data_IF_415931548357
#
_entry.id   IF_415931548357
#
_cell.length_a   1.000
_cell.length_b   1.000
_cell.length_c   1.000
_cell.angle_alpha   90.00
_cell.angle_beta   90.00
_cell.angle_gamma   90.00
#
_symmetry.space_group_name_H-M   'P 1'
#
loop_
_entity.id
_entity.type
_entity.pdbx_description
1 polymer ?
#
# COMPACT_ATOMS: atom_id res chain seq x y z
N UNK A 1 -14.04 -8.74 7.38
CA UNK A 1 -12.90 -9.46 6.47
C UNK A 1 -13.05 -9.60 5.12
N UNK A 2 -12.39 -9.54 4.17
CA UNK A 2 -12.40 -10.29 2.64
C UNK A 2 -12.48 -11.64 3.06
N UNK A 3 -13.16 -12.15 2.80
CA UNK A 3 -13.06 -14.10 2.69
C UNK A 3 -12.01 -14.33 1.50
N UNK A 4 -11.23 -15.21 1.56
CA UNK A 4 -10.46 -16.01 0.33
C UNK A 4 -11.35 -16.49 -1.02
N UNK A 5 -12.64 -16.89 -0.92
CA UNK A 5 -13.29 -16.94 -1.77
C UNK A 5 -13.53 -16.01 -2.91
N UNK A 6 -14.21 -14.54 -1.78
CA UNK A 6 -13.70 -13.44 -2.57
C UNK A 6 -13.00 -13.14 -3.86
N UNK A 7 -11.60 -13.50 -3.18
CA UNK A 7 -9.88 -13.05 -3.32
C UNK A 7 -10.11 -14.03 -4.81
N UNK A 8 -10.25 -15.65 -4.50
CA UNK A 8 -10.19 -16.20 -5.55
C UNK A 8 -11.07 -16.14 -7.18
N UNK A 9 -11.85 -15.42 -6.85
CA UNK A 9 -13.18 -15.45 -7.73
C UNK A 9 -12.71 -13.88 -8.35
N UNK A 10 -11.98 -13.10 -7.98
CA UNK A 10 -11.38 -11.90 -8.67
C UNK A 10 -9.59 -12.14 -9.57
N UNK A 11 -9.05 -13.16 -8.82
CA UNK A 11 -8.01 -13.25 -9.56
C UNK A 11 -7.84 -13.68 -10.95
N UNK A 12 -8.82 -14.20 -12.15
CA UNK A 12 -9.01 -14.48 -12.89
C UNK A 12 -9.51 -13.46 -13.92
N UNK A 13 -9.95 -12.36 -13.37
CA UNK A 13 -10.44 -11.74 -14.28
C UNK A 13 -10.25 -9.71 -13.81
N UNK A 14 -9.23 -9.55 -14.17
CA UNK A 14 -8.55 -8.27 -14.06
C UNK A 14 -9.68 -7.08 -13.78
N UNK A 15 -10.49 -6.57 -14.13
CA UNK A 15 -11.41 -5.78 -14.22
C UNK A 15 -12.21 -5.88 -12.77
N UNK A 16 -12.92 -7.58 -12.12
CA UNK A 16 -13.19 -7.51 -11.06
C UNK A 16 -12.18 -7.58 -10.12
N UNK A 17 -11.13 -7.91 -10.43
CA UNK A 17 -10.03 -7.61 -9.27
C UNK A 17 -10.11 -5.92 -8.46
N UNK A 18 -9.56 -5.20 -9.96
CA UNK A 18 -9.93 -3.63 -9.71
C UNK A 18 -10.92 -3.16 -8.93
N UNK A 19 -11.99 -3.90 -9.14
CA UNK A 19 -13.39 -3.28 -8.90
C UNK A 19 -13.65 -4.02 -7.22
N UNK A 20 -12.78 -4.82 -6.96
CA UNK A 20 -13.00 -5.78 -5.60
C UNK A 20 -12.25 -4.85 -4.20
N UNK A 21 -10.95 -4.33 -4.62
CA UNK A 21 -10.15 -3.29 -4.31
C UNK A 21 -10.75 -1.90 -4.41
N UNK A 22 -11.02 -1.46 -5.25
CA UNK A 22 -11.87 -0.05 -4.90
C UNK A 22 -13.05 -0.05 -4.27
N UNK A 23 -13.85 -0.92 -4.29
CA UNK A 23 -15.09 -1.13 -3.28
C UNK A 23 -14.72 -1.61 -1.67
N UNK A 24 -13.56 -1.85 -1.69
CA UNK A 24 -12.73 -2.50 -0.03
C UNK A 24 -12.22 -1.39 0.26
N UNK A 25 -11.07 0.00 -0.64
CA UNK A 25 -10.64 0.35 -0.43
C UNK A 25 -10.80 1.55 0.50
N UNK A 26 -12.26 1.85 0.51
CA UNK A 26 -12.87 3.06 0.83
C UNK A 26 -12.80 2.75 2.75
N UNK A 27 -12.80 1.78 3.18
CA UNK A 27 -12.99 1.45 4.60
C UNK A 27 -11.57 0.45 4.50
N UNK A 28 -10.52 0.24 4.36
CA UNK A 28 -9.45 -0.22 4.34
C UNK A 28 -8.63 0.06 5.15
N UNK A 29 -8.33 1.15 5.43
CA UNK A 29 -7.43 2.04 6.63
C UNK A 29 -8.31 1.78 7.89
N UNK A 30 -9.35 1.99 8.05
CA UNK A 30 -10.14 2.11 9.08
C UNK A 30 -10.51 0.84 9.65
N UNK A 31 -10.90 0.04 8.93
CA UNK A 31 -11.15 -1.42 9.46
C UNK A 31 -9.50 -1.49 10.01
N UNK A 32 -8.27 -1.81 9.13
CA UNK A 32 -7.10 -2.09 9.82
C UNK A 32 -6.49 -1.43 11.40
N UNK A 33 -6.96 0.26 10.83
CA UNK A 33 -7.06 0.66 12.66
C UNK A 33 -7.69 0.37 13.64
N UNK A 34 -9.23 -0.25 13.22
CA UNK A 34 -9.71 -0.64 14.62
C UNK A 34 -9.19 -1.85 15.05
N UNK A 35 -8.59 -3.35 14.00
CA UNK A 35 -7.80 -4.15 14.09
C UNK A 35 -6.46 -4.11 14.89
N UNK A 36 -5.92 -2.84 14.88
CA UNK A 36 -4.41 -2.48 15.38
C UNK A 36 -3.62 -3.29 14.80
N UNK A 37 -3.90 -2.98 13.99
CA UNK A 37 -2.77 -3.58 12.48
C UNK A 37 -1.23 -3.15 12.33
N UNK A 38 -0.23 -4.00 12.69
CA UNK A 38 0.81 -3.82 13.01
C UNK A 38 2.03 -4.09 12.09
N UNK A 39 1.94 -4.98 10.85
CA UNK A 39 2.13 -5.37 9.76
C UNK A 39 3.13 -4.18 9.45
N UNK A 40 2.81 -3.17 8.68
CA UNK A 40 3.68 -1.93 8.76
C UNK A 40 4.72 -2.00 8.97
N UNK A 41 4.41 -1.65 10.57
CA UNK A 41 5.47 -1.29 11.52
C UNK A 41 6.60 -1.90 11.75
N UNK A 42 6.22 -3.42 11.76
CA UNK A 42 6.75 -4.58 11.88
C UNK A 42 7.24 -4.42 10.90
N UNK A 43 7.31 -4.69 9.70
CA UNK A 43 7.68 -4.94 8.57
C UNK A 43 9.14 -3.85 8.37
N UNK A 44 8.94 -2.36 9.04
CA UNK A 44 9.70 -1.06 8.65
C UNK A 44 10.83 -1.64 9.87
N UNK A 45 10.87 -1.79 11.27
CA UNK A 45 11.62 -2.30 11.88
C UNK A 45 12.49 -3.83 11.95
N UNK A 46 11.88 -4.55 10.68
CA UNK A 46 12.45 -5.64 10.17
C UNK A 46 13.62 -5.01 8.94
N UNK A 47 13.22 -4.05 8.36
CA UNK A 47 13.87 -3.47 7.17
C UNK A 47 15.22 -2.93 7.82
N UNK A 48 14.70 -2.03 8.79
CA UNK A 48 15.97 -1.03 9.62
C UNK A 48 16.86 -1.77 9.99
N UNK A 49 16.77 -3.14 10.45
CA UNK A 49 17.48 -3.97 11.24
C UNK A 49 18.33 -4.79 10.22
N UNK A 50 17.81 -4.93 8.96
CA UNK A 50 18.30 -5.30 7.67
C UNK A 50 19.42 -5.16 7.00
N UNK A 51 18.70 -3.29 6.70
CA UNK A 51 19.99 -3.15 5.59
C UNK A 51 20.28 -1.25 6.50
N UNK A 52 21.51 -1.60 6.30
CA UNK A 52 22.53 -0.22 6.73
C UNK A 52 22.78 0.96 6.18
N UNK A 53 21.91 1.29 4.96
CA UNK A 53 22.03 2.28 4.08
C UNK A 53 20.84 2.94 4.49
N UNK A 54 20.22 3.99 4.26
CA UNK A 54 19.41 4.89 3.86
C UNK A 54 19.29 5.02 2.40
N UNK A 55 18.13 4.71 1.46
CA UNK A 55 17.98 4.58 0.26
C UNK A 55 17.06 6.02 0.13
N UNK A 56 17.91 6.21 -1.44
CA UNK A 56 17.12 7.15 -1.94
C UNK A 56 16.05 7.77 -2.50
N UNK A 57 16.03 6.58 -3.43
CA UNK A 57 14.55 6.24 -3.79
C UNK A 57 14.14 4.60 -3.93
N UNK A 58 13.00 5.04 -3.34
CA UNK A 58 12.10 3.50 -2.70
C UNK A 58 10.93 3.34 -3.86
N UNK A 59 11.06 2.47 -4.05
CA UNK A 59 9.12 1.68 -4.95
C UNK A 59 8.74 0.61 -4.72
N UNK A 60 7.41 1.26 -3.62
CA UNK A 60 6.06 0.62 -3.08
C UNK A 60 5.66 0.14 -3.97
N UNK A 61 5.80 -1.65 -4.40
CA UNK A 61 4.93 -2.17 -5.39
C UNK A 61 3.45 -2.50 -5.13
N UNK A 62 2.49 -2.56 -5.62
CA UNK A 62 1.02 -2.65 -4.95
C UNK A 62 0.46 -1.92 -3.93
N UNK A 63 0.80 -0.75 -3.65
CA UNK A 63 1.34 0.51 -2.43
C UNK A 63 -0.32 0.71 -2.05
N UNK A 64 -1.45 0.61 -2.10
CA UNK A 64 -2.61 0.18 -1.88
C UNK A 64 -2.85 1.58 -1.05
N UNK A 65 -3.58 1.73 0.05
CA UNK A 65 -3.88 3.10 0.31
C UNK A 65 -2.66 3.44 1.21
N UNK A 66 -1.42 3.26 1.25
CA UNK A 66 -0.32 3.76 1.39
C UNK A 66 0.18 3.21 2.77
N UNK A 67 -0.21 2.61 3.85
CA UNK A 67 0.11 2.18 5.05
C UNK A 67 1.04 1.98 5.12
N UNK A 68 2.46 1.12 4.45
CA UNK A 68 3.26 0.94 4.79
C UNK A 68 3.99 1.88 4.31
N UNK A 69 3.67 2.64 2.98
CA UNK A 69 4.40 3.76 2.41
C UNK A 69 4.82 5.40 3.78
N UNK A 70 3.65 5.44 4.43
CA UNK A 70 3.48 6.09 5.56
C UNK A 70 4.48 6.01 6.72
N UNK A 71 4.79 3.95 7.17
CA UNK A 71 5.79 3.79 7.91
C UNK A 71 7.24 4.10 6.87
N UNK A 72 7.40 3.64 6.14
CA UNK A 72 8.68 4.12 5.47
C UNK A 72 8.89 5.81 5.53
N UNK A 73 8.58 6.82 5.16
CA UNK A 73 8.75 8.13 5.38
C UNK A 73 8.99 8.59 6.69
N UNK A 74 8.42 7.49 7.52
CA UNK A 74 8.53 8.36 9.26
C UNK A 74 10.08 7.60 8.98
N UNK A 75 10.31 6.74 8.82
CA UNK A 75 11.97 6.41 8.81
C UNK A 75 13.00 6.18 7.83
N UNK A 76 12.89 7.01 6.62
CA UNK A 76 13.35 7.43 5.48
C UNK A 76 13.00 9.08 5.17
N UNK A 77 12.47 10.08 5.88
CA UNK A 77 12.01 11.07 5.70
C UNK A 77 12.65 11.71 4.45
N UNK A 78 13.96 11.36 4.25
CA UNK A 78 14.23 11.97 3.30
C UNK A 78 14.39 11.67 1.34
N UNK A 79 13.77 9.93 1.56
CA UNK A 79 13.70 9.35 0.70
C UNK A 79 12.69 9.42 -0.23
N UNK A 80 12.55 9.57 -1.76
CA UNK A 80 11.34 9.48 -2.62
C UNK A 80 10.78 8.49 -2.90
N UNK A 81 9.79 7.68 -2.50
CA UNK A 81 8.53 7.60 -2.38
C UNK A 81 7.70 7.17 -3.72
N UNK A 82 7.83 6.32 -4.51
CA UNK A 82 6.99 5.90 -6.04
C UNK A 82 6.12 4.77 -5.27
N UNK A 83 5.14 5.20 -5.70
CA UNK A 83 4.09 3.88 -5.80
C UNK A 83 3.03 3.46 -7.14
N UNK A 84 2.46 2.38 -7.11
CA UNK A 84 1.95 2.09 -7.67
C UNK A 84 1.20 0.95 -7.61
N UNK A 85 -0.37 0.91 -8.22
CA UNK A 85 -1.01 -0.01 -7.75
C UNK A 85 -2.25 -0.47 -8.86
N UNK A 86 -3.25 -1.55 -8.98
CA UNK A 86 -3.80 -1.51 -9.84
C UNK A 86 -5.53 -0.96 -9.81
N UNK A 87 -5.60 -0.46 -8.43
CA UNK A 87 -6.63 0.22 -7.91
C UNK A 87 -6.74 1.57 -7.63
N UNK A 88 -7.52 2.06 -8.42
CA UNK A 88 -7.50 3.89 -8.28
C UNK A 88 -7.80 4.51 -7.51
N UNK A 89 -8.95 3.72 -7.23
CA UNK A 89 -9.54 4.34 -5.78
C UNK A 89 -8.34 3.79 -4.50
N UNK A 90 -7.63 3.11 -4.33
CA UNK A 90 -6.49 2.88 -3.51
C UNK A 90 -5.24 3.97 -3.73
N UNK A 91 -5.08 4.55 -5.30
CA UNK A 91 -4.36 5.03 -5.18
C UNK A 91 -4.45 6.59 -4.86
N UNK A 92 -5.97 6.97 -5.13
CA UNK A 92 -6.88 8.37 -4.25
C UNK A 92 -6.29 8.79 -3.15
N UNK A 93 -6.62 7.81 -2.39
CA UNK A 93 -6.82 7.55 -0.55
C UNK A 93 -5.00 7.72 -0.52
N UNK A 94 -4.04 7.07 -1.19
CA UNK A 94 -2.80 7.36 -1.06
C UNK A 94 -2.37 8.44 -1.27
N UNK A 95 -2.58 9.26 -2.51
CA UNK A 95 -2.03 10.13 -2.96
C UNK A 95 -2.71 11.62 -1.86
N UNK A 96 -3.54 11.28 -1.15
CA UNK A 96 -4.12 12.10 -0.01
C UNK A 96 -3.12 12.08 1.06
N UNK A 97 -2.44 11.47 1.13
CA UNK A 97 -1.57 11.06 2.27
C UNK A 97 -0.06 11.85 2.13
N UNK A 98 -0.13 12.16 0.97
CA UNK A 98 1.20 12.88 0.70
C UNK A 98 2.77 12.70 0.62
N UNK A 99 2.52 11.10 0.76
CA UNK A 99 4.05 10.45 0.80
C UNK A 99 4.61 10.65 -0.51
N UNK A 100 3.86 10.24 -1.39
CA UNK A 100 4.35 9.34 -2.76
C UNK A 100 4.61 10.77 -3.35
N UNK A 101 6.23 10.61 -4.50
CA UNK A 101 6.41 11.53 -5.04
C UNK A 101 5.76 11.67 -6.31
N UNK A 102 5.65 10.03 -6.83
CA UNK A 102 4.87 9.77 -7.63
C UNK A 102 3.96 8.45 -7.84
N UNK A 103 2.80 8.34 -8.14
CA UNK A 103 1.47 7.22 -7.79
C UNK A 103 0.96 6.95 -9.14
N UNK A 104 1.42 5.64 -9.52
CA UNK A 104 0.76 5.08 -10.83
C UNK A 104 -0.05 3.88 -11.04
N UNK A 105 -0.76 4.05 -11.61
CA UNK A 105 -1.93 2.96 -11.65
C UNK A 105 -1.09 1.89 -13.22
N UNK A 106 -0.70 0.65 -11.73
CA UNK A 106 -0.08 -0.74 -12.90
C UNK A 106 -0.57 -2.16 -12.80
N UNK A 107 -0.79 -2.64 -13.98
CA UNK A 107 -0.99 -4.28 -13.48
C UNK A 107 1.00 -4.78 -13.39
N UNK A 108 0.86 -6.00 -12.61
CA UNK A 108 1.69 -6.21 -12.02
C UNK A 108 1.71 -7.82 -13.06
#
# INVERSE_FOLDING_TARGET
MTNFKSLVTGVGNLNKTRKYYDDWSAKYDETLKLWNYQAPKKSIKFLKETINIKPKNILDLACGTGLFGAELKKVYPKSHIYGSDISKKSLKISSGKKIYKKLQIKNF
#
